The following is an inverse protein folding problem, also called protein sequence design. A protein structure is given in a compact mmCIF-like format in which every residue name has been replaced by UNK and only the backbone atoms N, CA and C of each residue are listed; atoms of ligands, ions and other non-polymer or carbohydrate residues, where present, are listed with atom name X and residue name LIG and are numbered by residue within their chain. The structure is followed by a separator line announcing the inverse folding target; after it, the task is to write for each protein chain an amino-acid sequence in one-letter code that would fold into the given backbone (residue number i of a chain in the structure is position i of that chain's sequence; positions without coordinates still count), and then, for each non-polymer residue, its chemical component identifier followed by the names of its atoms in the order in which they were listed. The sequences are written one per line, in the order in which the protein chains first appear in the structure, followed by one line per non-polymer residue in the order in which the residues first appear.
data_IF_723838521716
#
_entry.id   IF_723838521716
#
_cell.length_a   1.000
_cell.length_b   1.000
_cell.length_c   1.000
_cell.angle_alpha   90.00
_cell.angle_beta   90.00
_cell.angle_gamma   90.00
#
_symmetry.space_group_name_H-M   'P 1'
#
loop_
_entity.id
_entity.type
_entity.pdbx_description
1 polymer ?
#
# COMPACT_ATOMS: atom_id res chain seq x y z
N UNK A 1 -46.91 3.81 -19.39
CA UNK A 1 -48.52 3.49 -19.60
C UNK A 1 -49.47 2.12 -19.37
N UNK A 2 -49.97 1.79 -18.56
CA UNK A 2 -50.44 0.61 -18.28
C UNK A 2 -51.66 0.69 -19.36
N UNK A 3 -51.66 -0.71 -20.55
CA UNK A 3 -53.16 -0.65 -21.49
C UNK A 3 -53.04 -1.68 -20.95
N UNK A 4 -54.91 -1.43 -21.27
CA UNK A 4 -55.68 -2.28 -20.91
C UNK A 4 -56.58 -2.70 -21.76
N UNK A 5 -56.96 -3.75 -22.44
CA UNK A 5 -57.54 -4.58 -23.43
C UNK A 5 -58.54 -5.78 -23.32
N UNK A 6 -59.65 -5.47 -23.78
CA UNK A 6 -60.62 -7.01 -23.46
C UNK A 6 -59.74 -8.06 -24.74
N UNK A 7 -60.06 -8.95 -23.72
CA UNK A 7 -59.71 -10.43 -24.40
C UNK A 7 -60.70 -11.46 -24.08
N UNK A 8 -62.10 -11.89 -24.64
CA UNK A 8 -63.34 -12.36 -24.58
C UNK A 8 -63.87 -12.00 -23.28
N UNK A 9 -64.02 -13.06 -22.03
CA UNK A 9 -64.86 -12.08 -20.55
C UNK A 9 -63.53 -12.00 -20.11
N UNK A 10 -62.62 -11.54 -20.23
CA UNK A 10 -61.61 -11.39 -19.59
C UNK A 10 -61.13 -9.83 -19.86
N UNK A 11 -60.33 -9.27 -18.74
CA UNK A 11 -59.35 -8.19 -19.65
C UNK A 11 -57.94 -8.33 -18.63
N UNK A 12 -57.18 -7.72 -19.50
CA UNK A 12 -55.70 -7.96 -20.17
C UNK A 12 -54.85 -6.40 -19.46
N UNK A 13 -54.22 -6.41 -18.63
CA UNK A 13 -53.42 -5.42 -18.16
C UNK A 13 -52.10 -5.39 -18.93
N UNK A 14 -51.65 -4.79 -19.68
CA UNK A 14 -50.05 -4.67 -20.36
C UNK A 14 -49.32 -3.22 -19.91
N UNK A 15 -48.24 -3.75 -19.10
CA UNK A 15 -47.23 -2.80 -18.78
C UNK A 15 -45.96 -2.36 -19.52
N UNK A 16 -45.64 -1.40 -20.10
CA UNK A 16 -44.53 -1.09 -20.81
C UNK A 16 -43.77 -0.43 -20.81
N UNK A 17 -42.81 -0.13 -20.44
CA UNK A 17 -41.64 0.98 -20.19
C UNK A 17 -40.55 0.59 -20.94
N UNK A 18 -40.01 1.64 -21.37
CA UNK A 18 -38.36 1.36 -22.00
C UNK A 18 -37.48 1.51 -20.82
N UNK A 19 -36.73 -0.04 -21.09
CA UNK A 19 -35.23 -0.34 -20.17
C UNK A 19 -36.31 -1.29 -18.94
N UNK A 20 -36.94 -1.86 -18.92
CA UNK A 20 -38.06 -2.46 -18.08
C UNK A 20 -38.77 -4.25 -18.90
N UNK A 21 -38.69 -4.90 -18.27
CA UNK A 21 -39.25 -6.35 -18.97
C UNK A 21 -40.63 -5.87 -18.96
N UNK A 22 -41.72 -6.33 -20.39
CA UNK A 22 -42.88 -6.12 -20.40
C UNK A 22 -43.02 -6.66 -19.44
N UNK A 23 -44.63 -6.15 -18.44
CA UNK A 23 -45.15 -7.26 -17.31
C UNK A 23 -46.80 -7.16 -17.84
N UNK A 24 -47.07 -8.26 -18.03
CA UNK A 24 -49.10 -8.43 -18.52
C UNK A 24 -49.87 -9.58 -17.34
N UNK A 25 -50.94 -9.19 -17.09
CA UNK A 25 -51.71 -10.09 -16.20
C UNK A 25 -53.50 -10.09 -16.62
N UNK A 26 -53.83 -10.70 -16.67
CA UNK A 26 -55.25 -10.75 -17.13
C UNK A 26 -56.46 -10.89 -15.61
N UNK A 27 -57.01 -10.03 -16.05
CA UNK A 27 -58.34 -10.38 -14.58
C UNK A 27 -59.63 -9.83 -15.33
N UNK A 28 -61.15 -10.72 -13.99
CA UNK A 28 -62.19 -10.57 -14.83
C UNK A 28 -62.63 -9.53 -14.24
N UNK A 29 -62.38 -8.45 -13.67
CA UNK A 29 -62.84 -7.23 -13.50
C UNK A 29 -62.10 -5.95 -14.07
N UNK A 30 -62.23 -5.25 -14.80
CA UNK A 30 -61.73 -4.14 -15.44
C UNK A 30 -60.81 -3.23 -14.47
N UNK A 31 -61.68 -3.09 -13.02
CA UNK A 31 -61.37 -2.31 -12.14
C UNK A 31 -60.17 -3.43 -11.55
N UNK A 32 -60.00 -4.42 -11.18
CA UNK A 32 -58.35 -4.85 -10.72
C UNK A 32 -57.36 -5.11 -11.65
N UNK A 33 -57.79 -4.80 -13.12
CA UNK A 33 -56.98 -4.67 -14.11
C UNK A 33 -56.38 -3.18 -14.21
N UNK A 34 -56.93 -1.96 -13.67
CA UNK A 34 -56.78 -0.88 -13.67
C UNK A 34 -55.92 -0.80 -12.25
N UNK A 35 -56.02 -1.44 -10.86
CA UNK A 35 -55.34 -1.44 -9.66
C UNK A 35 -54.36 -1.78 -9.53
N UNK A 36 -53.95 -3.06 -10.65
CA UNK A 36 -52.85 -4.15 -10.70
C UNK A 36 -51.70 -2.77 -11.62
N UNK A 37 -52.38 -2.24 -12.70
CA UNK A 37 -51.69 -1.40 -13.20
C UNK A 37 -51.02 -0.60 -12.41
N UNK A 38 -51.35 0.54 -11.82
CA UNK A 38 -50.83 1.43 -11.40
C UNK A 38 -50.17 0.76 -10.16
N UNK A 39 -50.37 -0.18 -9.60
CA UNK A 39 -49.35 -0.73 -8.29
C UNK A 39 -47.47 -0.93 -9.54
N UNK A 40 -47.87 -1.84 -10.72
CA UNK A 40 -46.37 -2.02 -11.39
C UNK A 40 -46.00 -0.71 -12.34
N UNK A 41 -46.96 0.26 -12.57
CA UNK A 41 -45.94 1.96 -12.90
C UNK A 41 -45.56 2.28 -11.79
N UNK A 42 -45.74 2.12 -10.54
CA UNK A 42 -45.44 2.77 -9.28
C UNK A 42 -44.00 2.12 -9.12
N UNK A 43 -44.22 0.57 -9.37
CA UNK A 43 -43.30 0.15 -8.74
C UNK A 43 -41.94 0.15 -9.86
N UNK A 44 -42.11 0.35 -11.39
CA UNK A 44 -41.30 0.62 -11.93
C UNK A 44 -40.62 2.40 -11.92
N UNK A 45 -41.41 2.97 -11.32
CA UNK A 45 -40.90 4.45 -11.23
C UNK A 45 -39.88 4.23 -9.61
N UNK A 46 -40.19 3.12 -8.82
CA UNK A 46 -39.14 3.20 -7.74
C UNK A 46 -37.99 2.84 -8.36
N UNK A 47 -38.03 1.61 -9.13
CA UNK A 47 -37.09 0.60 -9.77
C UNK A 47 -35.87 1.82 -10.45
N UNK A 48 -36.69 2.96 -11.46
CA UNK A 48 -36.38 3.71 -12.43
C UNK A 48 -35.70 5.20 -11.27
N UNK A 49 -35.94 5.40 -10.45
CA UNK A 49 -35.53 6.40 -9.57
C UNK A 49 -34.31 5.73 -8.55
N UNK A 50 -33.84 4.58 -8.48
CA UNK A 50 -33.04 3.85 -7.87
C UNK A 50 -31.98 3.33 -9.33
N UNK A 51 -32.07 4.05 -10.46
CA UNK A 51 -30.87 3.74 -10.84
C UNK A 51 -31.42 2.00 -11.74
N UNK A 52 -32.36 1.53 -10.74
CA UNK A 52 -32.51 0.07 -11.64
C UNK A 52 -33.03 -0.42 -12.76
N UNK A 53 -32.38 0.57 -13.97
CA UNK A 53 -33.13 -0.23 -15.29
C UNK A 53 -32.83 -1.50 -15.16
N UNK A 54 -32.94 -2.14 -16.13
CA UNK A 54 -33.27 -3.88 -17.42
C UNK A 54 -31.98 -3.96 -17.97
N UNK A 55 -31.06 -2.86 -17.58
CA UNK A 55 -30.12 -2.98 -18.38
C UNK A 55 -28.94 -2.81 -17.47
N UNK A 56 -29.58 -3.38 -16.09
CA UNK A 56 -28.04 -3.98 -15.03
C UNK A 56 -27.64 -5.34 -15.84
N UNK A 57 -26.71 -4.54 -16.85
CA UNK A 57 -25.94 -6.06 -17.40
C UNK A 57 -25.51 -7.03 -16.45
N UNK A 58 -25.86 -8.15 -15.94
CA UNK A 58 -25.33 -9.24 -14.96
C UNK A 58 -23.95 -9.35 -15.13
N UNK A 59 -23.25 -9.41 -14.27
CA UNK A 59 -21.41 -9.06 -13.97
C UNK A 59 -21.00 -10.59 -14.08
N UNK A 60 -21.16 -11.20 -15.49
CA UNK A 60 -20.35 -12.10 -15.88
C UNK A 60 -19.09 -12.78 -15.15
N UNK A 61 -18.27 -11.46 -15.28
CA UNK A 61 -16.76 -11.25 -15.00
C UNK A 61 -16.65 -12.47 -13.49
N UNK A 62 -15.74 -12.91 -13.72
CA UNK A 62 -14.99 -13.75 -12.78
C UNK A 62 -13.84 -12.57 -12.13
N UNK A 63 -13.53 -13.05 -10.72
CA UNK A 63 -13.12 -12.10 -10.12
C UNK A 63 -11.50 -12.15 -10.66
N UNK A 64 -11.34 -13.64 -11.01
CA UNK A 64 -9.70 -13.46 -11.68
C UNK A 64 -9.39 -13.07 -13.26
N UNK A 65 -10.29 -12.10 -13.91
CA UNK A 65 -10.17 -12.09 -15.12
C UNK A 65 -10.39 -10.32 -14.35
N UNK A 66 -11.14 -9.80 -13.17
CA UNK A 66 -10.93 -8.19 -13.21
C UNK A 66 -10.02 -8.34 -12.55
N UNK A 67 -9.41 -8.83 -11.40
CA UNK A 67 -8.06 -8.66 -11.17
C UNK A 67 -6.73 -8.83 -12.66
N UNK A 68 -6.76 -9.34 -13.38
CA UNK A 68 -5.93 -8.83 -14.62
C UNK A 68 -6.17 -8.23 -15.58
N UNK A 69 -7.40 -7.38 -15.63
CA UNK A 69 -7.96 -6.43 -15.92
C UNK A 69 -7.47 -5.04 -15.24
N UNK A 70 -7.44 -5.38 -13.72
CA UNK A 70 -6.78 -4.20 -12.87
C UNK A 70 -5.52 -3.68 -12.77
N UNK A 71 -4.19 -5.49 -12.81
CA UNK A 71 -3.45 -5.48 -12.93
C UNK A 71 -2.17 -4.97 -14.44
N UNK A 72 -3.79 -4.85 -15.20
CA UNK A 72 -2.74 -4.38 -16.66
C UNK A 72 -3.01 -2.91 -16.31
N UNK A 73 -3.78 -2.18 -15.59
CA UNK A 73 -3.77 -0.60 -15.26
C UNK A 73 -2.60 0.00 -14.78
N UNK A 74 -1.91 -1.18 -13.80
CA UNK A 74 -0.91 -0.97 -12.63
C UNK A 74 0.13 -1.04 -13.67
N UNK A 75 1.34 -0.05 -12.80
CA UNK A 75 3.03 -0.35 -13.52
C UNK A 75 3.05 -1.97 -13.49
N UNK A 76 3.34 -2.48 -14.29
CA UNK A 76 4.34 -3.71 -14.61
C UNK A 76 4.83 -3.81 -13.53
N UNK A 77 5.70 -4.89 -13.05
CA UNK A 77 6.41 -5.70 -11.77
C UNK A 77 6.55 -4.55 -10.69
N UNK A 78 5.23 -4.01 -10.08
CA UNK A 78 5.34 -2.93 -9.10
C UNK A 78 4.55 -4.07 -7.67
N UNK A 79 4.91 -4.08 -6.61
CA UNK A 79 4.12 -4.87 -5.80
C UNK A 79 2.86 -5.36 -6.21
N UNK A 80 2.21 -4.07 -6.43
CA UNK A 80 0.38 -4.33 -6.49
C UNK A 80 0.26 -5.15 -7.63
N UNK A 81 0.90 -4.76 -9.17
CA UNK A 81 0.98 -6.04 -9.83
C UNK A 81 1.01 -7.84 -9.42
N UNK A 82 2.26 -7.95 -8.93
CA UNK A 82 2.62 -8.95 -8.29
C UNK A 82 0.90 -9.64 -7.20
N UNK A 83 0.63 -8.87 -6.36
CA UNK A 83 -0.41 -9.29 -5.33
C UNK A 83 -1.90 -9.48 -6.50
N UNK A 84 -1.91 -8.40 -7.35
CA UNK A 84 -2.86 -8.71 -8.21
C UNK A 84 -2.85 -10.54 -9.17
N UNK A 85 -1.80 -10.17 -9.22
CA UNK A 85 -1.37 -11.52 -10.12
C UNK A 85 -1.53 -13.27 -8.91
N UNK A 86 -0.71 -13.11 -7.98
CA UNK A 86 -1.08 -13.70 -6.84
C UNK A 86 -2.17 -14.30 -6.37
N UNK A 87 -2.89 -13.30 -6.11
CA UNK A 87 -4.81 -13.19 -5.62
C UNK A 87 -5.47 -14.33 -6.51
N UNK A 88 -5.40 -14.58 -8.24
CA UNK A 88 -5.93 -14.65 -9.03
C UNK A 88 -6.01 -16.49 -8.90
N UNK A 89 -4.64 -17.06 -8.55
CA UNK A 89 -4.54 -18.67 -7.60
C UNK A 89 -5.33 -19.14 -6.41
N UNK A 90 -6.20 -18.18 -6.04
CA UNK A 90 -7.21 -18.47 -4.84
C UNK A 90 -8.15 -18.89 -5.14
N UNK A 91 -8.91 -19.49 -4.60
CA UNK A 91 -10.20 -20.33 -5.00
C UNK A 91 -11.32 -19.15 -4.90
N UNK A 92 -11.35 -18.32 -4.61
CA UNK A 92 -12.19 -16.89 -4.73
C UNK A 92 -11.80 -16.50 -5.86
N UNK A 93 -10.78 -16.40 -6.67
CA UNK A 93 -10.72 -15.75 -8.22
C UNK A 93 -11.21 -16.52 -9.11
N UNK A 94 -12.03 -17.73 -9.07
CA UNK A 94 -13.12 -18.54 -9.94
C UNK A 94 -14.25 -17.80 -9.84
N UNK A 95 -14.61 -17.16 -8.93
CA UNK A 95 -16.59 -16.54 -8.79
C UNK A 95 -16.67 -15.70 -9.49
N UNK A 96 -17.63 -15.32 -10.06
CA UNK A 96 -18.19 -14.28 -10.49
C UNK A 96 -18.43 -12.86 -9.56
N UNK A 97 -18.25 -11.62 -9.49
CA UNK A 97 -18.23 -10.58 -9.16
C UNK A 97 -19.49 -10.73 -9.11
N UNK A 98 -21.03 -10.76 -9.51
CA UNK A 98 -22.32 -10.71 -9.29
C UNK A 98 -22.77 -11.83 -7.64
N UNK A 99 -21.74 -12.89 -8.05
CA UNK A 99 -21.73 -13.96 -6.97
C UNK A 99 -21.28 -14.23 -6.27
N UNK A 100 -20.12 -12.86 -5.39
CA UNK A 100 -19.46 -12.93 -4.84
C UNK A 100 -19.97 -11.84 -3.45
N UNK A 101 -20.23 -12.23 -2.59
CA UNK A 101 -21.02 -11.51 -1.57
C UNK A 101 -19.17 -11.58 -0.14
N UNK A 102 -20.00 -10.97 0.97
CA UNK A 102 -19.02 -10.20 2.40
C UNK A 102 -18.81 -11.74 3.02
N UNK A 103 -19.08 -12.94 2.90
CA UNK A 103 -18.43 -14.02 3.62
C UNK A 103 -17.69 -14.41 3.05
N UNK A 104 -17.72 -14.50 1.61
CA UNK A 104 -16.93 -14.88 0.92
C UNK A 104 -15.38 -14.00 0.96
N UNK A 105 -15.11 -13.14 0.92
CA UNK A 105 -14.38 -11.83 1.68
C UNK A 105 -13.62 -11.57 3.23
N UNK A 106 -14.36 -12.43 4.21
CA UNK A 106 -14.18 -12.58 5.15
C UNK A 106 -13.38 -13.77 5.56
N UNK A 107 -13.91 -15.33 5.08
CA UNK A 107 -13.65 -16.03 4.70
C UNK A 107 -12.22 -16.16 4.02
N UNK A 108 -11.63 -15.34 2.99
CA UNK A 108 -10.30 -15.36 2.39
C UNK A 108 -9.56 -14.12 3.38
N UNK A 109 -9.89 -13.29 3.90
CA UNK A 109 -8.86 -12.58 4.93
C UNK A 109 -8.56 -13.90 6.14
N UNK A 110 -9.18 -14.30 6.66
CA UNK A 110 -8.95 -15.35 6.84
C UNK A 110 -8.27 -16.63 7.16
N UNK A 111 -8.54 -17.09 5.64
CA UNK A 111 -7.46 -17.84 5.00
C UNK A 111 -5.93 -17.44 5.02
N UNK A 112 -6.01 -16.01 4.36
CA UNK A 112 -5.00 -15.31 4.07
C UNK A 112 -4.14 -14.71 5.28
N UNK A 113 -4.87 -14.54 6.55
CA UNK A 113 -3.62 -14.39 7.29
C UNK A 113 -2.91 -15.51 8.06
N UNK A 114 -3.49 -16.68 8.21
CA UNK A 114 -2.97 -18.14 8.37
C UNK A 114 -1.41 -17.63 7.36
N UNK A 115 -1.66 -17.18 6.70
CA UNK A 115 -0.14 -17.56 5.71
C UNK A 115 0.61 -16.30 5.32
N UNK A 116 0.05 -15.23 5.18
CA UNK A 116 0.86 -13.99 5.77
C UNK A 116 0.45 -12.96 6.67
N UNK A 117 1.15 -11.72 6.41
CA UNK A 117 1.27 -10.52 7.60
C UNK A 117 -0.38 -10.19 7.49
N UNK A 118 -0.51 -8.75 8.21
CA UNK A 118 -1.87 -8.49 8.02
C UNK A 118 -2.25 -7.18 7.35
N UNK A 119 -0.57 -6.34 7.06
CA UNK A 119 -0.51 -5.99 6.17
C UNK A 119 -1.25 -5.88 4.77
N UNK A 120 0.24 -7.14 5.06
CA UNK A 120 -0.56 -7.95 3.16
C UNK A 120 -1.91 -7.89 2.95
N UNK A 121 -2.51 -8.38 3.88
CA UNK A 121 -3.97 -9.07 3.83
C UNK A 121 -4.64 -7.61 3.76
N UNK A 122 -4.62 -6.83 4.61
CA UNK A 122 -5.24 -5.45 4.41
C UNK A 122 -5.22 -4.97 2.63
N UNK A 123 -3.80 -5.07 2.46
CA UNK A 123 -3.11 -4.48 0.81
C UNK A 123 -4.45 -5.57 -0.17
N UNK A 124 -3.92 -6.71 0.02
CA UNK A 124 -5.05 -7.21 -0.82
C UNK A 124 -7.01 -7.09 -1.04
N UNK A 125 -7.43 -7.00 -0.13
CA UNK A 125 -8.48 -6.31 0.11
C UNK A 125 -8.73 -5.13 -0.35
N UNK A 126 -7.69 -4.54 0.68
CA UNK A 126 -8.13 -3.01 -0.74
C UNK A 126 -7.71 -2.89 -2.11
N UNK A 127 -7.25 -4.01 -2.71
CA UNK A 127 -6.79 -3.80 -3.95
C UNK A 127 -7.82 -4.95 -4.76
N UNK A 128 -9.33 -5.48 -4.11
CA UNK A 128 -10.40 -5.90 -4.18
C UNK A 128 -11.59 -5.11 -4.35
N UNK A 129 -11.05 -4.30 -3.29
CA UNK A 129 -12.35 -3.35 -3.34
C UNK A 129 -12.37 -2.33 -4.42
N UNK A 130 -10.96 -1.97 -4.80
CA UNK A 130 -10.36 -1.16 -5.80
C UNK A 130 -11.37 -1.58 -7.21
N UNK A 131 -10.44 -3.17 -7.70
CA UNK A 131 -11.28 -3.64 -8.45
C UNK A 131 -12.78 -3.64 -8.33
N UNK A 132 -13.28 -3.66 -7.67
CA UNK A 132 -14.76 -3.89 -8.26
C UNK A 132 -15.62 -2.25 -8.51
N UNK A 133 -14.36 -1.12 -7.67
CA UNK A 133 -14.91 0.01 -8.06
C UNK A 133 -14.30 0.59 -9.87
N UNK A 134 -13.29 -0.30 -10.35
CA UNK A 134 -13.30 -0.22 -11.54
C UNK A 134 -14.27 -0.76 -12.44
N UNK A 135 -14.73 -2.03 -12.09
CA UNK A 135 -15.78 -2.76 -12.53
C UNK A 135 -16.84 -2.07 -12.52
N UNK A 136 -17.63 -1.34 -11.90
CA UNK A 136 -18.42 -0.38 -11.62
C UNK A 136 -18.48 1.01 -12.48
N UNK A 137 -17.44 1.73 -12.65
CA UNK A 137 -16.92 2.90 -12.97
C UNK A 137 -16.56 2.89 -14.44
N UNK A 138 -15.69 2.22 -15.03
CA UNK A 138 -14.89 1.95 -15.73
C UNK A 138 -15.32 0.75 -17.05
N UNK A 139 -15.85 -0.52 -16.59
CA UNK A 139 -15.89 -1.55 -17.08
C UNK A 139 -17.86 -1.78 -17.54
N UNK A 140 -18.26 -0.65 -17.38
CA UNK A 140 -19.94 -1.01 -17.75
C UNK A 140 -20.91 -1.81 -17.01
N UNK A 141 -19.85 -2.28 -15.50
CA UNK A 141 -21.19 -3.02 -14.65
C UNK A 141 -21.61 -1.90 -13.78
N UNK A 142 -21.86 -1.05 -13.70
CA UNK A 142 -22.60 0.16 -12.53
C UNK A 142 -23.84 0.03 -11.83
N UNK A 143 -24.39 -1.33 -11.67
CA UNK A 143 -25.37 -1.79 -11.05
C UNK A 143 -24.65 -2.82 -10.32
N UNK A 144 -23.16 -3.18 -10.37
CA UNK A 144 -22.63 -4.11 -9.66
C UNK A 144 -22.19 -3.34 -8.07
N UNK A 145 -22.77 -4.53 -7.21
CA UNK A 145 -22.56 -4.46 -6.05
C UNK A 145 -20.98 -4.34 -5.51
N UNK A 146 -20.58 -3.55 -4.18
CA UNK A 146 -18.86 -3.86 -3.94
C UNK A 146 -19.13 -4.34 -2.67
N UNK A 147 -19.25 -5.97 -2.49
CA UNK A 147 -19.27 -7.23 -1.80
C UNK A 147 -17.83 -7.10 -1.15
N UNK A 148 -16.67 -6.26 -1.56
CA UNK A 148 -15.73 -6.05 -0.72
C UNK A 148 -15.56 -5.11 0.53
N UNK A 149 -16.20 -3.83 0.21
CA UNK A 149 -16.13 -2.71 1.08
C UNK A 149 -16.24 -2.31 2.34
N UNK A 150 -17.13 -3.07 2.98
CA UNK A 150 -17.37 -2.96 4.37
C UNK A 150 -16.87 -4.57 4.84
N UNK A 151 -15.62 -4.89 4.26
CA UNK A 151 -14.95 -6.32 5.03
C UNK A 151 -13.94 -5.42 6.09
N UNK A 152 -14.15 -5.79 7.62
CA UNK A 152 -13.29 -5.51 8.18
C UNK A 152 -11.51 -5.61 8.02
N UNK A 153 -10.89 -4.77 7.92
CA UNK A 153 -9.63 -4.45 7.73
C UNK A 153 -8.94 -5.48 9.01
N UNK A 154 -7.85 -6.25 8.99
CA UNK A 154 -7.12 -7.02 9.82
C UNK A 154 -6.31 -5.42 10.43
N UNK A 155 -6.43 -5.45 12.17
CA UNK A 155 -5.54 -4.71 12.73
C UNK A 155 -4.18 -4.36 12.42
N UNK A 156 -3.48 -3.09 11.71
CA UNK A 156 -2.35 -3.33 11.52
C UNK A 156 -1.25 -3.38 12.22
N UNK A 157 -0.15 -4.20 12.61
CA UNK A 157 1.08 -4.33 13.85
C UNK A 157 1.50 -2.85 13.88
N UNK A 158 1.81 -2.92 14.97
CA UNK A 158 2.74 -1.89 15.74
C UNK A 158 3.71 -1.73 14.58
N UNK A 159 4.75 -0.75 14.46
CA UNK A 159 5.67 -0.76 13.86
C UNK A 159 7.21 -0.98 14.63
N UNK A 160 8.09 -1.54 13.51
CA UNK A 160 9.17 -2.38 14.24
C UNK A 160 9.76 -1.54 14.80
N UNK A 161 10.22 -1.70 16.04
CA UNK A 161 11.39 -1.03 17.01
C UNK A 161 12.96 -1.55 17.44
N UNK A 162 12.84 -2.33 16.56
CA UNK A 162 14.82 -3.00 16.32
C UNK A 162 15.66 -1.91 16.13
N UNK A 163 16.72 -2.15 17.13
CA UNK A 163 17.85 -0.93 16.99
C UNK A 163 18.94 -2.18 17.22
N UNK A 164 19.92 -1.67 17.01
CA UNK A 164 21.66 -2.61 17.19
C UNK A 164 21.42 -2.13 18.61
N UNK A 165 22.05 -3.91 19.38
CA UNK A 165 21.88 -3.81 20.51
C UNK A 165 23.36 -4.00 20.91
N UNK A 166 24.08 -3.75 21.93
CA UNK A 166 25.32 -3.90 22.22
C UNK A 166 26.52 -4.14 21.11
N UNK A 167 27.46 -5.17 21.11
CA UNK A 167 28.31 -5.14 20.30
C UNK A 167 27.98 -5.36 18.96
N UNK A 168 26.31 -5.31 18.57
CA UNK A 168 25.86 -6.19 17.52
C UNK A 168 26.79 -5.28 15.98
N UNK A 169 26.93 -3.91 16.19
CA UNK A 169 27.21 -2.85 15.07
C UNK A 169 29.04 -3.67 14.90
N UNK A 170 29.32 -3.90 15.96
CA UNK A 170 30.91 -4.31 15.66
C UNK A 170 31.11 -5.32 15.19
N UNK A 171 30.34 -6.43 15.79
CA UNK A 171 30.29 -8.23 14.96
C UNK A 171 30.04 -7.98 13.57
N UNK A 172 28.77 -7.77 12.91
CA UNK A 172 28.69 -7.18 12.01
C UNK A 172 29.49 -6.39 11.18
N UNK A 173 30.46 -5.68 11.39
CA UNK A 173 31.60 -4.71 10.65
C UNK A 173 32.39 -6.03 11.02
N UNK A 174 32.81 -6.95 11.50
CA UNK A 174 34.07 -7.56 11.33
C UNK A 174 33.67 -9.29 10.29
N UNK A 175 32.55 -9.55 10.91
CA UNK A 175 31.56 -10.53 10.04
C UNK A 175 32.06 -9.81 8.24
N UNK A 176 31.52 -8.16 8.34
CA UNK A 176 31.11 -8.15 6.78
C UNK A 176 32.75 -8.31 6.23
N UNK A 177 33.90 -8.59 6.77
CA UNK A 177 35.12 -8.50 5.95
C UNK A 177 35.50 -9.53 5.38
N UNK A 178 34.66 -10.77 5.62
CA UNK A 178 34.44 -12.29 4.88
C UNK A 178 33.63 -12.48 4.12
N UNK A 179 32.71 -11.56 3.82
CA UNK A 179 31.71 -11.51 2.63
C UNK A 179 32.03 -10.96 1.49
N UNK A 180 32.18 -11.72 0.07
CA UNK A 180 32.89 -11.19 -1.30
C UNK A 180 31.47 -9.93 -1.86
N UNK A 181 30.84 -9.17 -1.09
CA UNK A 181 29.99 -8.58 -1.53
C UNK A 181 30.72 -6.49 -1.76
N UNK A 182 30.84 -6.05 -2.86
CA UNK A 182 31.65 -5.18 -3.26
C UNK A 182 31.45 -3.86 -2.05
N UNK A 183 31.96 -3.66 -1.19
CA UNK A 183 31.35 -1.90 -0.51
C UNK A 183 30.32 -2.32 0.82
N UNK A 184 30.67 -3.95 0.99
CA UNK A 184 29.16 -3.98 1.81
C UNK A 184 29.42 -3.43 3.02
N UNK A 185 30.84 -3.17 3.69
CA UNK A 185 31.28 -2.56 5.27
C UNK A 185 30.82 -1.21 5.02
N UNK A 186 30.92 -0.23 4.05
CA UNK A 186 30.98 1.15 3.62
C UNK A 186 29.09 1.42 3.73
N UNK A 187 28.54 0.79 3.23
CA UNK A 187 27.33 0.64 2.90
C UNK A 187 26.69 0.60 4.44
N UNK A 188 26.77 -0.28 5.36
CA UNK A 188 26.35 -0.40 6.52
C UNK A 188 26.55 0.97 7.30
N UNK A 189 28.12 1.28 7.68
CA UNK A 189 28.64 2.39 7.69
C UNK A 189 27.83 3.45 7.31
N UNK A 190 27.56 3.95 5.84
CA UNK A 190 26.75 4.76 5.31
C UNK A 190 25.22 5.18 5.39
N UNK A 191 24.70 3.77 5.45
CA UNK A 191 23.44 3.97 6.31
C UNK A 191 22.90 4.14 7.48
N UNK A 192 23.53 3.86 8.88
CA UNK A 192 24.12 4.46 10.04
C UNK A 192 24.26 5.80 10.05
N UNK A 193 25.19 6.71 9.49
CA UNK A 193 25.83 7.71 9.25
C UNK A 193 24.68 9.12 8.69
N UNK A 194 23.84 8.59 7.63
CA UNK A 194 22.96 8.90 6.67
C UNK A 194 21.74 9.09 7.04
N UNK A 195 20.95 7.51 7.67
CA UNK A 195 19.56 7.60 7.92
C UNK A 195 18.85 7.25 6.19
N UNK A 196 19.55 7.57 5.48
CA UNK A 196 19.04 7.30 3.79
C UNK A 196 18.30 5.99 3.36
N UNK A 197 17.13 5.88 2.87
CA UNK A 197 16.61 4.73 2.56
C UNK A 197 17.44 3.78 1.64
N UNK A 198 17.51 2.49 2.03
CA UNK A 198 18.34 1.54 1.19
C UNK A 198 18.30 1.72 -0.27
N UNK A 199 17.37 1.96 -1.01
CA UNK A 199 16.85 2.36 -2.32
C UNK A 199 17.91 3.61 -2.79
N UNK A 200 17.58 4.79 -1.93
CA UNK A 200 18.73 5.89 -1.82
C UNK A 200 20.36 5.97 -1.79
N UNK A 201 20.62 4.91 -1.01
CA UNK A 201 22.10 4.77 -1.28
C UNK A 201 22.31 4.23 -2.23
N UNK A 202 21.52 2.92 -2.77
CA UNK A 202 21.88 2.34 -3.66
C UNK A 202 21.58 3.20 -5.57
N UNK A 203 20.68 4.10 -5.02
CA UNK A 203 20.71 5.06 -6.63
C UNK A 203 21.65 6.63 -6.11
N UNK A 204 22.78 6.29 -5.36
CA UNK A 204 23.31 7.79 -5.53
C UNK A 204 24.58 7.19 -6.00
N UNK A 205 24.97 8.56 -6.85
CA UNK A 205 25.80 8.57 -7.72
C UNK A 205 26.54 9.56 -7.94
N UNK A 206 28.21 9.38 -8.14
CA UNK A 206 28.96 10.46 -7.72
C UNK A 206 28.77 11.82 -8.19
N UNK A 207 28.14 12.03 -9.52
CA UNK A 207 27.69 13.30 -9.79
C UNK A 207 26.58 14.30 -8.70
N UNK A 208 26.38 13.36 -7.87
CA UNK A 208 25.15 14.23 -7.02
C UNK A 208 26.19 14.33 -5.42
N UNK A 209 27.61 13.88 -5.57
CA UNK A 209 28.11 14.01 -4.07
C UNK A 209 29.25 15.06 -4.45
N UNK A 210 28.96 16.37 -3.11
CA UNK A 210 29.64 17.27 -3.17
C UNK A 210 30.88 17.23 -2.03
N UNK A 211 31.86 16.67 -1.76
CA UNK A 211 32.43 16.25 -1.02
C UNK A 211 33.15 17.38 0.08
N UNK A 212 33.14 18.31 -0.85
CA UNK A 212 33.73 19.58 -0.30
C UNK A 212 32.78 20.62 0.30
N UNK A 213 31.42 20.48 -0.09
CA UNK A 213 30.73 21.18 0.94
C UNK A 213 29.84 19.76 1.55
N UNK A 214 30.12 18.62 2.03
CA UNK A 214 30.03 17.78 2.74
C UNK A 214 28.28 17.44 2.05
N UNK A 215 27.74 17.01 0.75
CA UNK A 215 25.77 17.15 0.86
C UNK A 215 26.13 16.35 -0.19
N UNK A 216 25.09 15.12 -0.11
CA UNK A 216 24.57 14.54 -1.06
C UNK A 216 23.27 15.13 -1.45
N UNK A 217 22.92 14.98 -2.86
CA UNK A 217 21.91 15.47 -3.83
C UNK A 217 21.13 14.10 -4.00
N UNK A 218 19.58 13.89 -3.50
CA UNK A 218 19.22 12.98 -3.81
C UNK A 218 18.20 13.60 -5.14
N UNK A 219 18.00 13.83 -6.03
CA UNK A 219 16.90 14.00 -7.43
C UNK A 219 15.44 13.38 -6.55
N UNK A 220 14.95 13.89 -7.87
CA UNK A 220 13.47 13.62 -7.46
C UNK A 220 13.43 11.79 -7.89
N UNK A 221 13.17 11.35 -7.00
CA UNK A 221 12.58 9.97 -6.89
C UNK A 221 10.98 9.80 -7.51
N UNK A 222 10.85 8.66 -8.23
CA UNK A 222 8.98 8.78 -8.48
C UNK A 222 8.38 9.06 -7.63
N UNK A 223 8.76 8.87 -6.03
CA UNK A 223 7.49 8.99 -5.15
C UNK A 223 7.92 10.09 -4.22
N UNK A 224 9.08 10.67 -4.29
CA UNK A 224 9.64 11.62 -3.53
C UNK A 224 10.15 12.77 -4.50
N UNK A 225 10.46 14.05 -2.83
CA UNK A 225 10.96 15.16 -3.20
C UNK A 225 12.40 15.17 -3.18
N UNK A 226 12.78 15.67 -4.21
CA UNK A 226 14.25 16.10 -4.48
C UNK A 226 14.60 16.80 -3.08
N UNK A 227 15.85 16.18 -2.32
CA UNK A 227 16.09 16.91 -0.96
C UNK A 227 17.72 16.33 -1.01
N UNK A 228 18.73 17.67 -0.66
CA UNK A 228 20.03 17.17 0.10
C UNK A 228 20.14 17.20 1.31
N UNK A 229 20.60 15.80 0.92
CA UNK A 229 21.32 15.16 2.83
C UNK A 229 22.77 15.60 3.06
N UNK A 230 22.89 16.22 4.45
CA UNK A 230 24.17 16.36 4.72
C UNK A 230 25.23 15.54 5.09
N UNK A 231 26.00 15.66 5.13
CA UNK A 231 26.82 14.39 5.32
C UNK A 231 27.85 14.94 6.36
N UNK A 232 28.24 13.35 7.34
CA UNK A 232 28.71 13.83 8.69
C UNK A 232 30.26 13.55 8.16
N UNK A 233 31.25 14.01 9.41
CA UNK A 233 32.73 13.71 8.69
C UNK A 233 32.82 12.25 8.58
N UNK A 234 32.00 11.22 9.38
CA UNK A 234 32.11 9.88 9.07
C UNK A 234 31.93 9.19 7.85
N UNK A 235 30.56 10.10 7.42
CA UNK A 235 30.05 9.74 5.99
C UNK A 235 31.40 10.01 4.79
N UNK A 236 31.55 11.24 4.76
CA UNK A 236 32.59 11.67 3.62
C UNK A 236 33.97 10.87 4.35
N UNK A 237 34.29 10.56 5.36
CA UNK A 237 35.73 9.28 5.07
C UNK A 237 35.38 8.16 4.99
N UNK A 238 33.82 7.85 4.75
CA UNK A 238 33.71 6.52 4.31
C UNK A 238 33.26 6.52 2.32
N UNK A 239 32.98 7.70 2.32
CA UNK A 239 33.33 7.76 0.52
C UNK A 239 34.30 8.23 0.26
N UNK A 240 34.89 9.14 0.90
CA UNK A 240 36.35 9.13 0.22
C UNK A 240 37.30 8.11 0.20
N UNK A 241 37.33 6.93 1.04
CA UNK A 241 37.95 5.56 0.91
C UNK A 241 37.60 4.56 -0.43
N UNK A 242 36.21 4.86 -0.92
CA UNK A 242 36.15 4.39 -2.18
C UNK A 242 37.04 4.72 -3.41
N UNK A 243 37.03 3.30 -4.44
CA UNK A 243 38.17 3.29 -4.98
C UNK A 243 38.26 4.30 -6.17
N UNK A 244 36.54 3.99 -6.76
CA UNK A 244 35.99 5.01 -7.47
C UNK A 244 35.43 6.08 -7.51
N UNK A 245 35.53 7.13 -8.65
CA UNK A 245 34.78 8.08 -8.53
C UNK A 245 33.95 8.61 -9.65
N UNK A 246 33.13 6.97 -10.29
CA UNK A 246 32.50 7.84 -11.24
C UNK A 246 31.04 6.27 -11.30
N UNK A 247 30.16 7.24 -11.57
CA UNK A 247 28.75 6.93 -11.59
C UNK A 247 27.92 6.26 -10.30
N UNK A 248 27.44 5.24 -10.00
CA UNK A 248 26.88 4.72 -8.97
C UNK A 248 27.92 4.75 -7.82
N UNK A 249 28.01 5.54 -6.70
CA UNK A 249 29.00 5.37 -5.28
C UNK A 249 28.85 3.73 -4.87
N UNK A 250 27.86 3.14 -4.60
CA UNK A 250 27.50 2.17 -4.16
C UNK A 250 27.11 0.92 -5.85
N UNK A 251 28.03 0.10 -6.19
CA UNK A 251 28.01 -0.42 -7.80
C UNK A 251 27.59 -1.99 -7.38
N UNK A 252 26.18 -2.17 -6.26
CA UNK A 252 25.49 -3.28 -5.75
C UNK A 252 24.22 -2.96 -6.37
N UNK A 253 23.44 -4.48 -6.27
CA UNK A 253 22.30 -4.46 -6.85
C UNK A 253 21.50 -4.46 -5.38
N UNK A 254 20.04 -4.20 -4.87
CA UNK A 254 19.33 -4.52 -4.03
C UNK A 254 19.01 -5.82 -3.31
N UNK A 255 19.02 -6.67 -4.67
CA UNK A 255 18.84 -8.46 -4.28
C UNK A 255 20.42 -8.73 -3.73
N UNK A 256 21.31 -8.58 -4.23
CA UNK A 256 22.47 -8.86 -3.74
C UNK A 256 23.31 -8.72 -2.44
N UNK A 257 22.83 -7.05 -1.83
CA UNK A 257 22.72 -6.31 -0.95
C UNK A 257 21.92 -7.33 0.70
N UNK A 258 20.45 -7.60 -0.52
CA UNK A 258 19.44 -8.45 0.65
C UNK A 258 19.90 -10.13 1.11
N UNK A 259 20.73 -10.61 0.18
CA UNK A 259 21.25 -11.66 0.00
C UNK A 259 22.73 -11.89 0.78
N UNK A 260 23.67 -10.94 0.72
CA UNK A 260 24.67 -10.21 1.31
C UNK A 260 23.90 -10.13 3.00
N UNK A 261 23.45 -9.26 3.16
CA UNK A 261 22.91 -9.07 4.52
C UNK A 261 22.60 -10.47 5.23
N UNK A 262 21.24 -11.03 4.51
CA UNK A 262 20.60 -12.27 5.20
C UNK A 262 22.28 -12.95 5.46
N UNK A 263 23.06 -13.69 5.04
CA UNK A 263 24.45 -14.08 5.11
C UNK A 263 25.03 -13.14 6.34
N UNK A 264 25.10 -12.16 6.25
CA UNK A 264 25.82 -11.20 7.51
C UNK A 264 25.57 -11.15 8.75
N UNK A 265 23.96 -11.58 9.11
CA UNK A 265 23.00 -11.46 9.91
C UNK A 265 23.56 -12.73 10.75
N UNK A 266 23.41 -13.56 10.15
CA UNK A 266 23.78 -15.04 10.63
C UNK A 266 25.15 -15.47 11.29
N UNK A 267 26.09 -14.97 10.53
CA UNK A 267 27.37 -14.81 10.71
C UNK A 267 27.66 -13.95 11.97
N UNK A 268 27.07 -13.26 12.26
CA UNK A 268 27.44 -11.65 13.20
C UNK A 268 26.50 -12.40 14.38
N UNK A 269 25.77 -13.64 14.04
CA UNK A 269 24.77 -14.02 15.40
C UNK A 269 23.77 -12.71 15.94
N UNK A 270 23.22 -12.08 14.92
CA UNK A 270 22.08 -11.20 15.16
C UNK A 270 20.63 -12.05 14.89
N UNK A 271 19.90 -11.49 15.52
CA UNK A 271 18.76 -12.61 15.80
C UNK A 271 17.65 -11.30 15.33
N UNK A 272 16.69 -11.55 14.50
CA UNK A 272 15.89 -10.61 14.14
C UNK A 272 16.37 -8.79 13.32
N UNK A 273 16.83 -9.28 12.67
CA UNK A 273 17.71 -7.81 11.90
C UNK A 273 17.71 -7.61 10.48
N UNK A 274 17.20 -6.43 10.11
CA UNK A 274 16.97 -6.32 8.71
C UNK A 274 17.69 -5.03 8.30
N UNK A 275 18.34 -4.99 6.70
CA UNK A 275 18.94 -4.06 6.55
C UNK A 275 18.27 -2.53 6.86
N UNK A 276 16.80 -2.39 7.14
CA UNK A 276 16.16 -1.25 7.41
C UNK A 276 16.56 -0.65 8.59
N UNK A 277 16.40 -1.86 9.12
CA UNK A 277 16.49 -1.37 10.85
C UNK A 277 18.24 -0.67 11.37
N UNK A 278 18.63 -0.65 10.33
CA UNK A 278 20.09 0.61 10.39
C UNK A 278 19.42 1.72 10.23
N UNK A 279 18.28 2.21 9.57
CA UNK A 279 17.88 3.09 9.18
C UNK A 279 17.16 3.88 10.04
N UNK A 280 16.24 3.01 11.22
CA UNK A 280 15.63 3.05 12.42
C UNK A 280 17.04 3.14 13.61
N UNK A 281 18.08 2.88 13.26
CA UNK A 281 18.83 3.44 14.58
C UNK A 281 19.39 4.51 13.90
N UNK A 282 20.15 4.82 12.60
CA UNK A 282 20.61 5.72 12.12
C UNK A 282 19.47 7.26 12.90
N UNK A 283 18.57 7.37 13.04
CA UNK A 283 17.19 8.09 13.42
C UNK A 283 17.30 8.17 14.50
N UNK A 284 17.32 7.15 15.15
CA UNK A 284 17.28 7.11 16.49
C UNK A 284 18.56 7.90 17.58
N UNK A 285 19.94 7.62 16.84
CA UNK A 285 21.59 8.21 16.74
C UNK A 285 20.95 9.69 16.21
N UNK A 286 20.34 10.52 15.67
CA UNK A 286 19.67 11.48 15.15
C UNK A 286 19.59 12.31 16.33
N UNK A 287 18.26 11.95 17.01
CA UNK A 287 17.76 12.74 18.07
C UNK A 287 18.46 12.58 19.31
N UNK A 288 19.34 11.17 19.86
CA UNK A 288 20.70 11.36 20.52
C UNK A 288 21.62 12.00 20.54
N UNK A 289 21.78 12.50 18.72
CA UNK A 289 22.81 13.70 19.09
C UNK A 289 22.19 14.87 19.03
N UNK A 290 20.86 15.32 19.91
CA UNK A 290 20.08 17.00 20.23
C UNK A 290 19.69 16.87 18.93
N UNK A 291 19.29 16.31 17.80
CA UNK A 291 18.43 17.29 16.60
C UNK A 291 17.06 17.14 16.90
N UNK A 292 16.72 18.22 16.26
CA UNK A 292 15.51 18.25 16.94
C UNK A 292 14.05 17.64 15.45
N UNK A 293 13.22 17.84 15.54
CA UNK A 293 12.40 16.66 14.78
C UNK A 293 11.93 17.58 13.42
N UNK A 294 12.40 18.61 13.06
CA UNK A 294 12.38 18.87 11.93
C UNK A 294 14.07 19.06 10.77
N UNK A 295 15.28 18.94 11.97
CA UNK A 295 16.21 18.67 11.50
C UNK A 295 16.44 17.15 11.20
N UNK A 296 15.91 16.31 11.74
CA UNK A 296 15.82 14.84 11.60
C UNK A 296 14.99 14.31 10.36
N UNK A 297 14.11 14.86 10.35
CA UNK A 297 13.14 15.19 9.14
C UNK A 297 14.08 15.22 7.72
N UNK A 298 14.54 16.19 7.37
CA UNK A 298 15.41 16.62 6.76
C UNK A 298 15.95 15.69 6.45
N UNK A 299 17.49 15.60 7.00
CA UNK A 299 18.35 14.22 7.11
C UNK A 299 17.73 13.18 6.62
N UNK A 300 16.65 12.73 7.67
CA UNK A 300 16.54 11.00 6.95
C UNK A 300 14.77 11.27 6.16
N UNK A 301 14.45 12.34 5.52
CA UNK A 301 12.87 12.37 4.37
C UNK A 301 12.38 11.94 4.64
N UNK A 302 11.61 11.28 6.15
CA UNK A 302 10.09 11.85 6.38
C UNK A 302 9.45 13.00 6.38
N UNK A 303 8.56 12.65 5.87
CA UNK A 303 7.50 13.68 5.17
C UNK A 303 6.15 14.11 6.37
N UNK A 304 5.90 12.83 6.87
CA UNK A 304 4.82 12.82 8.11
C UNK A 304 5.76 12.95 9.53
N UNK A 305 5.85 13.80 10.48
CA UNK A 305 6.24 13.79 11.59
C UNK A 305 5.75 13.03 12.59
N UNK A 306 4.65 12.31 12.10
CA UNK A 306 3.95 11.37 13.42
C UNK A 306 5.00 9.75 12.99
N UNK A 307 5.91 9.64 11.95
CA UNK A 307 6.87 9.13 11.97
C UNK A 307 7.78 8.66 12.50
N UNK A 308 8.05 9.90 13.12
CA UNK A 308 9.71 10.77 14.13
C UNK A 308 9.10 10.53 15.39
N UNK A 309 7.94 10.87 16.06
CA UNK A 309 7.66 10.86 17.03
C UNK A 309 7.88 9.75 18.20
N UNK A 310 8.16 8.12 17.17
CA UNK A 310 8.52 7.01 18.53
C UNK A 310 10.44 7.64 18.78
N UNK A 311 10.94 8.18 18.07
CA UNK A 311 12.10 8.78 18.49
C UNK A 311 12.37 9.40 19.21
N UNK A 312 11.52 10.70 19.64
CA UNK A 312 11.40 11.49 20.71
C UNK A 312 10.90 10.39 21.74
N UNK A 313 12.09 9.96 22.31
CA UNK A 313 12.40 9.76 23.66
C UNK A 313 12.57 10.97 24.53
N UNK A 314 11.61 11.65 24.71
CA UNK A 314 11.97 13.27 25.61
C UNK A 314 11.66 12.35 27.09
N UNK A 315 13.18 12.73 27.39
CA UNK A 315 13.44 12.29 29.08
C UNK A 315 12.95 13.58 29.77
N UNK A 316 12.14 13.26 30.95
CA UNK A 316 11.98 14.62 31.64
C UNK A 316 12.75 15.70 31.62
N UNK A 317 13.68 14.36 32.46
CA UNK A 317 14.96 14.94 32.52
C UNK A 317 15.71 16.02 32.04
N UNK A 318 15.85 15.48 30.69
CA UNK A 318 16.53 16.28 29.57
C UNK A 318 15.83 17.63 29.42
N UNK A 319 14.55 17.60 29.24
CA UNK A 319 13.17 18.71 29.61
C UNK A 319 13.89 19.36 30.24
N UNK A 320 13.81 19.65 31.49
CA UNK A 320 14.30 20.35 32.82
C UNK A 320 15.87 21.08 32.93
N UNK A 321 16.69 20.49 31.93
CA UNK A 321 17.79 21.27 31.83
C UNK A 321 17.47 21.74 30.72
N UNK A 322 16.84 22.09 29.75
CA UNK A 322 16.26 23.07 28.52
C UNK A 322 15.45 24.30 29.11
N UNK A 323 14.49 23.85 30.61
CA UNK A 323 13.90 24.76 30.93
C UNK A 323 14.59 25.25 31.39
N UNK A 324 15.88 25.01 32.55
CA UNK A 324 16.48 25.59 33.58
C UNK A 324 17.20 26.60 32.74
N UNK A 325 18.14 26.07 31.18
CA UNK A 325 18.95 27.48 30.18
C UNK A 325 17.64 28.37 29.80
N UNK A 326 16.55 28.08 29.54
CA UNK A 326 15.59 29.46 29.33
C UNK A 326 15.54 30.53 30.33
N UNK A 327 15.81 30.30 31.60
CA UNK A 327 15.82 30.95 32.71
C UNK A 327 17.16 31.72 32.94
N UNK A 328 18.18 31.71 32.54
CA UNK A 328 19.17 32.20 32.70
C UNK A 328 19.54 33.46 31.91
N UNK A 329 18.47 34.09 30.87
CA UNK A 329 19.15 34.90 30.18
C UNK A 329 18.39 36.19 30.92
#
# INVERSE_FOLDING_TARGET
MACIRKRGDRWQCQVRRRGFEPRSKTFAQRKDAERWGVLQERDLDELESRGETAHAVQCDLELADALDRHAALVRAKSGDHYLLSAMKRRPIAAKRLDGLNRTHFIRYRDDRLSEVGPRTVARELWLIQRTYDLARKEWGFPALENAARDVSKPRQPRGRERRLEADEEARLLVASATIKTANLQAIIRFAIETAMRQGEILALDWRHVDLGNRTALLPKTKNGRARTVPLSRRATDILTSLPTRSGRVFATTPDALKQAWNRLVVKAGCTDLRFHDLRHEAVSRLFERGLEMPEAMMVSGHTDPRMLVRYTHLSARKLIEKLDASDST
#
